data_IF_605816015610
#
_entry.id   IF_605816015610
#
_cell.length_a   1.000
_cell.length_b   1.000
_cell.length_c   1.000
_cell.angle_alpha   90.00
_cell.angle_beta   90.00
_cell.angle_gamma   90.00
#
_symmetry.space_group_name_H-M   'P 1'
#
loop_
_entity.id
_entity.type
_entity.pdbx_description
1 polymer ?
#
# COMPACT_ATOMS: atom_id res chain seq x y z
N UNK A 1 -21.84 16.73 -26.03
CA UNK A 1 -20.84 17.42 -26.41
C UNK A 1 -19.27 17.25 -26.64
N UNK A 2 -18.53 16.44 -27.31
CA UNK A 2 -17.55 16.60 -27.30
C UNK A 2 -16.48 18.16 -27.56
N UNK A 3 -15.69 18.42 -26.77
CA UNK A 3 -15.15 20.01 -27.42
C UNK A 3 -13.91 19.08 -27.47
N UNK A 4 -13.57 20.05 -28.98
CA UNK A 4 -12.40 19.43 -29.66
C UNK A 4 -11.31 21.05 -29.20
N UNK A 5 -10.08 20.97 -28.78
CA UNK A 5 -8.50 21.30 -28.69
C UNK A 5 -7.73 20.86 -29.52
N UNK A 6 -7.15 21.23 -30.36
CA UNK A 6 -6.04 21.17 -31.27
C UNK A 6 -5.96 19.49 -31.11
N UNK A 7 -6.62 18.59 -31.87
CA UNK A 7 -6.37 17.11 -32.14
C UNK A 7 -7.13 16.28 -31.08
N UNK A 8 -7.68 16.43 -29.84
CA UNK A 8 -7.78 16.36 -28.66
C UNK A 8 -9.23 16.33 -28.63
N UNK A 9 -9.82 15.09 -28.68
CA UNK A 9 -11.31 14.32 -28.66
C UNK A 9 -11.62 14.47 -27.01
N UNK A 10 -12.36 15.68 -26.12
CA UNK A 10 -12.83 15.14 -25.10
C UNK A 10 -14.37 14.65 -25.36
N UNK A 11 -14.45 13.19 -24.44
CA UNK A 11 -16.03 12.84 -24.23
C UNK A 11 -16.45 12.49 -22.84
N UNK A 12 -17.45 13.48 -22.49
CA UNK A 12 -18.36 13.45 -21.25
C UNK A 12 -19.48 12.56 -21.56
N UNK A 13 -18.56 11.30 -21.86
CA UNK A 13 -19.54 10.10 -21.65
C UNK A 13 -20.14 10.01 -19.74
N UNK A 14 -21.55 9.37 -19.76
CA UNK A 14 -22.05 9.43 -18.83
C UNK A 14 -21.30 8.29 -17.97
N UNK A 15 -21.06 7.54 -18.54
CA UNK A 15 -19.96 5.95 -17.44
C UNK A 15 -18.98 6.28 -17.30
N UNK A 16 -17.58 6.72 -18.09
CA UNK A 16 -16.52 6.68 -17.59
C UNK A 16 -15.90 7.87 -18.95
N UNK A 17 -15.44 9.04 -18.44
CA UNK A 17 -14.56 10.71 -18.65
C UNK A 17 -13.90 9.56 -19.97
N UNK A 18 -13.49 10.06 -21.30
CA UNK A 18 -12.42 9.96 -22.01
C UNK A 18 -11.81 11.07 -22.59
N UNK A 19 -9.98 10.86 -22.86
CA UNK A 19 -9.66 11.74 -23.69
C UNK A 19 -9.10 11.01 -25.13
N UNK A 20 -9.09 11.40 -25.90
CA UNK A 20 -8.73 10.61 -27.29
C UNK A 20 -8.24 11.40 -28.23
N UNK A 21 -7.73 10.56 -29.28
CA UNK A 21 -7.12 12.07 -30.86
C UNK A 21 -7.22 10.98 -32.36
N UNK A 22 -7.57 11.47 -32.70
CA UNK A 22 -8.04 10.83 -34.30
C UNK A 22 -6.81 10.01 -34.70
N UNK A 23 -5.88 9.65 -34.12
CA UNK A 23 -4.00 8.74 -34.30
C UNK A 23 -4.20 8.19 -33.78
N UNK A 24 -4.96 7.90 -32.44
CA UNK A 24 -4.69 7.47 -30.95
C UNK A 24 -5.33 6.11 -31.22
N UNK A 25 -4.36 4.59 -30.80
CA UNK A 25 -4.70 3.39 -31.07
C UNK A 25 -5.60 3.05 -29.78
N UNK A 26 -5.31 3.91 -29.05
CA UNK A 26 -6.38 3.52 -27.46
C UNK A 26 -6.23 5.06 -26.99
N UNK A 27 -7.69 5.18 -26.46
CA UNK A 27 -8.25 6.18 -25.47
C UNK A 27 -7.67 5.95 -24.26
N UNK A 28 -7.69 7.40 -23.31
CA UNK A 28 -7.72 7.66 -21.83
C UNK A 28 -8.49 7.35 -21.45
N UNK A 29 -8.95 6.39 -20.37
CA UNK A 29 -9.87 6.39 -19.70
C UNK A 29 -9.77 7.39 -18.43
N UNK A 30 -10.59 7.67 -17.68
CA UNK A 30 -10.45 8.41 -16.28
C UNK A 30 -10.39 7.76 -15.28
N UNK A 31 -11.60 6.77 -15.44
CA UNK A 31 -11.54 5.27 -14.30
C UNK A 31 -10.83 4.31 -14.87
N UNK A 32 -10.16 3.74 -13.84
CA UNK A 32 -9.92 2.10 -14.16
C UNK A 32 -10.71 1.29 -14.38
N UNK A 33 -10.87 0.26 -15.15
CA UNK A 33 -11.43 -0.97 -14.87
C UNK A 33 -11.02 -2.54 -15.15
N UNK A 34 -11.67 -3.72 -14.38
CA UNK A 34 -11.09 -4.64 -14.34
C UNK A 34 -10.14 -5.16 -15.99
N UNK A 35 -10.90 -4.60 -16.71
CA UNK A 35 -10.18 -5.52 -18.03
C UNK A 35 -8.49 -4.09 -18.35
N UNK A 36 -8.72 -3.08 -17.99
CA UNK A 36 -7.36 -2.54 -18.18
C UNK A 36 -6.46 -3.14 -17.07
N UNK A 37 -7.00 -3.19 -15.93
CA UNK A 37 -5.60 -3.49 -14.72
C UNK A 37 -5.93 -5.15 -14.97
N UNK A 38 -6.73 -6.30 -15.53
CA UNK A 38 -5.96 -7.38 -15.43
C UNK A 38 -4.96 -7.75 -15.98
N UNK A 39 -3.72 -7.27 -16.93
CA UNK A 39 -2.86 -7.53 -17.67
C UNK A 39 -1.56 -6.85 -16.75
N UNK A 40 -0.77 -7.43 -16.37
CA UNK A 40 0.35 -7.05 -15.42
C UNK A 40 1.29 -5.96 -15.96
N UNK A 41 1.04 -5.88 -16.96
CA UNK A 41 2.10 -4.61 -17.76
C UNK A 41 1.06 -3.51 -17.60
N UNK A 42 -0.12 -3.27 -17.21
CA UNK A 42 -0.99 -2.14 -16.52
C UNK A 42 -1.18 -1.93 -15.29
N UNK A 43 -1.33 -3.29 -14.52
CA UNK A 43 -1.83 -3.45 -13.21
C UNK A 43 -0.13 -2.36 -12.60
N UNK A 44 0.94 -3.18 -12.59
CA UNK A 44 2.49 -3.14 -11.89
C UNK A 44 2.76 -1.35 -12.02
N UNK A 45 2.02 -0.98 -13.09
CA UNK A 45 2.38 0.75 -12.82
C UNK A 45 1.69 1.45 -12.81
N UNK A 46 -0.17 1.15 -13.01
CA UNK A 46 -0.88 2.06 -11.96
C UNK A 46 -0.25 2.37 -10.29
N UNK A 47 -0.18 0.89 -9.54
CA UNK A 47 0.01 0.33 -8.27
C UNK A 47 1.30 1.27 -7.58
N UNK A 48 2.05 1.35 -9.01
CA UNK A 48 3.71 2.61 -8.73
C UNK A 48 2.82 3.84 -8.92
N UNK A 49 2.47 4.11 -9.32
CA UNK A 49 1.69 5.13 -9.56
C UNK A 49 0.75 5.86 -8.36
N UNK A 50 0.26 5.12 -7.92
CA UNK A 50 -0.51 5.53 -6.76
C UNK A 50 0.68 5.56 -5.57
N UNK A 51 1.66 4.59 -5.16
CA UNK A 51 2.42 4.98 -4.36
C UNK A 51 3.49 6.24 -4.18
N UNK A 52 3.61 6.82 -5.51
CA UNK A 52 3.85 7.81 -5.74
C UNK A 52 3.16 9.08 -5.77
N UNK A 53 2.06 9.16 -6.03
CA UNK A 53 0.85 9.67 -5.57
C UNK A 53 0.85 10.46 -3.83
N UNK A 54 0.90 8.67 -3.11
CA UNK A 54 0.78 8.93 -1.75
C UNK A 54 2.22 9.77 -1.37
N UNK A 55 3.87 9.33 -2.12
CA UNK A 55 4.58 9.67 -1.15
C UNK A 55 4.86 11.09 -0.96
N UNK A 56 4.35 11.68 -2.42
CA UNK A 56 4.97 12.80 -3.22
C UNK A 56 3.70 14.29 -2.29
N UNK A 57 2.63 13.84 -1.42
CA UNK A 57 1.29 14.22 -0.90
C UNK A 57 2.22 15.10 0.19
N UNK A 58 1.90 16.51 0.39
CA UNK A 58 1.67 16.94 1.61
C UNK A 58 1.16 16.02 2.65
N UNK A 59 0.71 15.49 2.83
CA UNK A 59 0.44 14.65 3.65
C UNK A 59 0.89 13.82 4.63
N UNK A 60 1.52 12.87 3.06
CA UNK A 60 1.83 12.01 3.28
C UNK A 60 3.71 12.13 4.60
N UNK A 61 4.33 13.87 4.00
CA UNK A 61 5.10 14.52 4.86
C UNK A 61 4.76 14.68 6.46
N UNK A 62 2.98 15.43 6.13
CA UNK A 62 3.19 15.57 7.66
C UNK A 62 2.76 14.24 8.58
N UNK A 63 2.43 12.96 8.07
CA UNK A 63 2.09 11.70 8.99
C UNK A 63 3.57 11.37 9.07
N UNK A 64 4.37 11.53 8.27
CA UNK A 64 6.03 11.44 9.00
C UNK A 64 6.37 12.24 9.81
N UNK A 65 6.09 13.21 10.40
CA UNK A 65 6.38 14.55 11.11
C UNK A 65 5.45 13.90 12.27
N UNK A 66 4.32 13.92 12.15
CA UNK A 66 3.54 12.88 13.13
C UNK A 66 3.98 12.03 14.02
N UNK A 67 4.60 10.93 13.23
CA UNK A 67 5.58 9.19 13.86
C UNK A 67 6.57 9.85 14.74
N UNK A 68 7.41 10.97 14.21
CA UNK A 68 8.69 11.20 14.49
C UNK A 68 8.50 12.44 16.00
N UNK A 69 7.62 13.30 15.55
CA UNK A 69 7.41 14.59 16.99
C UNK A 69 6.50 14.06 18.11
N UNK A 70 5.01 13.24 17.31
CA UNK A 70 4.21 13.41 18.17
C UNK A 70 4.18 11.73 19.08
N UNK A 71 4.63 10.73 18.24
CA UNK A 71 4.41 9.17 18.59
C UNK A 71 5.74 8.96 18.98
N UNK A 72 6.66 10.00 18.77
CA UNK A 72 8.21 9.81 19.25
C UNK A 72 9.34 8.36 18.65
N UNK A 73 8.58 8.28 17.32
CA UNK A 73 9.80 7.54 16.56
C UNK A 73 10.85 7.73 15.73
N UNK A 74 11.87 8.39 16.42
CA UNK A 74 13.07 9.12 16.38
C UNK A 74 14.47 7.84 15.84
N UNK A 75 14.18 6.77 16.11
CA UNK A 75 15.72 5.75 16.47
C UNK A 75 15.09 5.03 15.22
N UNK A 76 16.34 3.97 14.76
CA UNK A 76 16.39 3.03 13.75
C UNK A 76 15.96 1.89 14.31
N UNK A 77 14.73 1.42 14.23
CA UNK A 77 13.93 -0.02 14.98
C UNK A 77 15.59 -0.92 14.90
N UNK A 78 15.92 -1.38 13.95
CA UNK A 78 17.06 -1.99 13.75
C UNK A 78 18.14 -2.00 14.08
N UNK A 79 19.19 -0.58 14.28
CA UNK A 79 19.90 0.09 14.92
C UNK A 79 19.87 1.03 16.11
N UNK A 80 19.57 0.50 16.89
CA UNK A 80 18.87 1.44 18.70
C UNK A 80 19.88 2.35 18.27
N UNK A 81 20.97 2.13 18.27
CA UNK A 81 22.30 3.66 18.89
C UNK A 81 22.13 4.43 17.42
N UNK A 82 21.13 4.42 16.37
CA UNK A 82 20.99 5.32 15.57
C UNK A 82 19.75 5.94 15.42
N UNK A 83 19.86 7.60 15.79
CA UNK A 83 19.02 8.05 16.34
C UNK A 83 18.82 9.41 15.58
N UNK A 84 17.90 10.10 14.87
CA UNK A 84 17.68 11.59 15.46
C UNK A 84 17.78 12.40 16.76
N UNK A 85 18.72 13.33 16.88
CA UNK A 85 18.94 13.77 17.65
C UNK A 85 18.76 15.51 18.00
N UNK A 86 18.76 15.87 16.45
CA UNK A 86 17.97 17.17 16.09
C UNK A 86 16.77 16.96 15.06
N UNK A 87 15.53 17.75 15.12
CA UNK A 87 14.77 17.41 13.84
C UNK A 87 15.11 17.59 12.82
N UNK A 88 16.08 18.01 12.59
CA UNK A 88 16.23 18.63 11.56
C UNK A 88 17.03 17.75 10.47
N UNK A 89 17.68 16.58 11.47
CA UNK A 89 18.25 15.08 10.83
C UNK A 89 17.42 14.63 9.84
N UNK A 90 17.83 14.11 8.67
CA UNK A 90 17.01 13.04 7.95
C UNK A 90 17.84 12.07 8.21
N UNK A 91 17.33 11.34 9.38
CA UNK A 91 18.91 9.97 9.10
C UNK A 91 17.89 8.82 9.21
N UNK A 92 16.38 8.81 9.66
CA UNK A 92 15.31 8.05 9.99
C UNK A 92 14.33 8.28 8.61
N UNK A 93 14.17 7.05 8.06
CA UNK A 93 13.42 6.77 6.80
C UNK A 93 11.77 6.00 7.61
N UNK A 94 10.88 6.47 7.05
CA UNK A 94 9.62 5.82 7.42
C UNK A 94 9.29 4.60 6.38
N UNK A 95 9.91 3.31 7.06
CA UNK A 95 9.43 2.31 5.56
C UNK A 95 7.98 1.64 6.27
N UNK A 96 7.44 1.03 5.22
CA UNK A 96 6.19 0.31 5.39
C UNK A 96 6.14 -1.31 5.27
N UNK A 97 6.28 -1.77 6.21
CA UNK A 97 6.49 -3.38 7.11
C UNK A 97 6.33 -3.15 7.90
N UNK A 98 6.22 -4.52 8.38
CA UNK A 98 7.10 -5.61 8.10
C UNK A 98 5.97 -6.34 7.70
N UNK A 99 4.44 -6.30 7.45
CA UNK A 99 4.37 -7.64 7.32
C UNK A 99 3.91 -7.00 5.63
N UNK A 100 3.27 -5.92 5.72
CA UNK A 100 3.01 -5.43 4.41
C UNK A 100 3.61 -4.06 3.90
N UNK A 101 3.94 -3.89 2.49
CA UNK A 101 4.56 -2.83 1.69
C UNK A 101 3.21 -1.70 1.01
N UNK A 102 3.94 -0.85 1.01
CA UNK A 102 3.24 0.35 -0.10
C UNK A 102 2.11 -0.45 -1.12
N UNK A 103 2.94 -0.79 -1.43
CA UNK A 103 2.53 -1.47 -3.30
C UNK A 103 1.20 -3.13 -2.57
N UNK A 104 1.50 -3.39 -1.55
CA UNK A 104 0.57 -3.85 -1.32
C UNK A 104 -0.59 -3.58 -0.56
N UNK A 105 -0.66 -2.06 0.25
CA UNK A 105 -1.36 -1.47 0.75
C UNK A 105 -2.56 -0.73 -0.90
N UNK A 106 -1.52 -0.28 -1.45
CA UNK A 106 -2.17 0.13 -2.96
C UNK A 106 -2.87 -1.58 -3.64
N UNK A 107 -2.26 -2.15 -3.61
CA UNK A 107 -3.10 -3.37 -4.22
C UNK A 107 -4.15 -3.85 -3.67
N UNK A 108 -4.26 -3.96 -2.39
CA UNK A 108 -5.95 -4.51 -1.50
C UNK A 108 -6.64 -3.48 -1.63
N UNK A 109 -6.00 -2.45 -1.69
CA UNK A 109 -7.18 -0.96 -1.78
C UNK A 109 -8.09 -1.03 -3.24
N UNK A 110 -6.89 -1.58 -4.26
CA UNK A 110 -7.75 -1.43 -5.74
C UNK A 110 -8.16 -2.55 -6.03
N UNK A 111 -7.96 -3.83 -5.17
CA UNK A 111 -8.77 -5.63 -5.75
C UNK A 111 -9.71 -4.74 -4.67
N UNK A 112 -10.22 -3.82 -3.55
CA UNK A 112 -11.35 -3.86 -2.60
C UNK A 112 -12.12 -2.86 -3.65
N UNK A 113 -11.65 -1.88 -4.34
CA UNK A 113 -11.99 -0.92 -5.27
C UNK A 113 -13.44 -1.84 -6.81
N UNK A 114 -11.99 -2.79 -7.31
CA UNK A 114 -12.74 -3.32 -8.55
C UNK A 114 -13.85 -4.68 -7.43
N UNK A 115 -13.44 -5.34 -6.88
CA UNK A 115 -14.51 -6.52 -5.88
C UNK A 115 -15.80 -5.50 -5.38
N UNK A 116 -15.69 -4.53 -5.61
CA UNK A 116 -17.14 -3.46 -4.70
C UNK A 116 -17.36 -3.08 -6.22
N UNK A 117 -16.86 -2.66 -7.34
CA UNK A 117 -17.44 -2.21 -8.60
C UNK A 117 -17.62 -0.75 -8.35
N UNK A 118 -16.83 -0.14 -7.77
CA UNK A 118 -16.23 0.91 -7.37
C UNK A 118 -15.76 1.94 -8.70
N UNK A 119 -16.14 3.23 -8.88
CA UNK A 119 -15.28 3.73 -10.11
C UNK A 119 -14.36 4.51 -9.12
N UNK A 120 -13.08 4.06 -10.01
CA UNK A 120 -11.67 4.90 -8.80
C UNK A 120 -10.59 5.06 -10.04
N UNK A 121 -9.46 5.83 -9.55
CA UNK A 121 -8.27 5.91 -10.36
C UNK A 121 -7.20 6.13 -9.51
N UNK A 122 -6.29 6.68 -9.94
CA UNK A 122 -4.64 6.52 -9.11
C UNK A 122 -5.09 7.44 -7.64
N UNK A 123 -5.91 8.77 -8.13
CA UNK A 123 -6.24 9.64 -7.02
C UNK A 123 -6.93 8.95 -5.77
N UNK A 124 -8.10 8.24 -6.46
CA UNK A 124 -8.92 7.69 -5.15
C UNK A 124 -8.12 6.54 -4.53
N UNK A 125 -7.35 5.99 -5.12
CA UNK A 125 -6.40 4.94 -4.28
C UNK A 125 -5.70 5.32 -3.58
N UNK A 126 -4.84 6.03 -4.31
CA UNK A 126 -3.94 7.25 -3.44
C UNK A 126 -4.19 8.06 -2.54
N UNK A 127 -5.96 8.78 -2.06
CA UNK A 127 -6.31 9.49 -1.50
C UNK A 127 -6.93 7.87 -0.11
N UNK A 128 -6.97 6.74 -0.38
CA UNK A 128 -7.63 5.82 0.38
C UNK A 128 -6.72 5.96 1.34
N UNK A 129 -5.33 5.17 0.61
CA UNK A 129 -4.05 4.77 1.29
C UNK A 129 -4.08 5.75 2.45
N UNK A 130 -3.62 7.38 1.82
CA UNK A 130 -3.16 8.13 2.62
C UNK A 130 -4.27 8.73 3.92
N UNK A 131 -5.78 8.16 4.16
CA UNK A 131 -6.37 8.15 4.62
C UNK A 131 -6.67 7.36 5.88
N UNK A 132 -5.92 6.13 5.40
CA UNK A 132 -5.26 5.00 6.05
C UNK A 132 -4.06 5.06 6.94
N UNK A 133 -3.32 6.19 6.83
CA UNK A 133 -2.24 6.29 7.52
C UNK A 133 -2.46 7.19 8.34
N UNK A 134 -3.68 8.45 8.26
CA UNK A 134 -4.13 9.14 9.09
C UNK A 134 -5.32 8.40 10.33
N UNK A 135 -5.23 6.83 9.68
CA UNK A 135 -5.82 6.33 11.10
C UNK A 135 -4.88 5.34 11.75
N UNK A 136 -3.98 5.66 11.18
CA UNK A 136 -2.94 4.69 11.99
C UNK A 136 -2.84 3.03 11.76
N UNK A 137 -3.53 2.88 10.16
CA UNK A 137 -4.10 1.50 9.80
C UNK A 137 -2.66 1.07 8.54
N UNK A 138 -1.97 1.84 8.15
CA UNK A 138 -0.67 1.54 7.72
C UNK A 138 0.37 1.06 8.87
N UNK A 139 0.76 -0.03 8.77
CA UNK A 139 2.11 -0.45 9.45
C UNK A 139 3.18 0.22 8.32
N UNK A 140 4.32 0.98 9.81
CA UNK A 140 5.21 1.06 9.11
C UNK A 140 6.65 1.11 10.68
N UNK A 141 7.73 0.65 10.18
CA UNK A 141 9.04 1.42 11.21
C UNK A 141 10.09 2.10 10.53
N UNK A 142 10.60 2.78 11.62
CA UNK A 142 11.70 3.38 11.27
C UNK A 142 12.38 3.17 11.37
N UNK A 143 13.44 3.59 10.40
CA UNK A 143 15.08 2.97 10.24
C UNK A 143 15.80 3.90 9.44
N UNK A 144 17.18 3.65 9.36
CA UNK A 144 17.99 4.54 8.81
C UNK A 144 18.26 4.15 7.25
N UNK A 145 18.59 4.92 6.48
CA UNK A 145 18.73 5.10 4.80
C UNK A 145 19.57 3.16 4.65
N UNK A 146 20.69 2.88 5.37
CA UNK A 146 21.20 1.84 4.89
C UNK A 146 20.34 0.26 5.60
N UNK A 147 19.64 0.49 6.68
CA UNK A 147 19.08 -0.37 7.30
C UNK A 147 17.35 -0.68 6.13
N UNK A 148 16.94 0.38 5.71
CA UNK A 148 15.96 0.39 4.77
C UNK A 148 16.29 0.07 3.47
N UNK A 149 17.51 0.10 2.90
CA UNK A 149 17.88 -0.80 1.93
C UNK A 149 17.76 -1.82 2.40
N UNK A 150 18.79 -2.67 3.26
CA UNK A 150 18.52 -3.88 3.35
C UNK A 150 17.43 -4.44 3.67
N UNK A 151 16.36 -4.21 3.90
CA UNK A 151 14.95 -4.58 4.13
C UNK A 151 14.56 -4.76 2.69
N UNK A 152 14.62 -4.16 1.79
CA UNK A 152 14.35 -4.99 0.72
C UNK A 152 15.21 -5.74 -0.37
N UNK A 153 16.48 -5.96 0.92
CA UNK A 153 17.73 -7.23 -0.25
C UNK A 153 17.35 -8.52 0.33
N UNK A 154 17.34 -9.61 -0.49
CA UNK A 154 18.21 -10.71 -0.38
C UNK A 154 18.91 -10.92 1.14
N UNK A 155 18.65 -11.83 2.22
CA UNK A 155 19.63 -11.66 2.96
C UNK A 155 18.98 -10.72 4.25
N UNK A 156 18.34 -9.82 3.89
CA UNK A 156 18.48 -8.69 4.78
C UNK A 156 17.69 -9.02 6.29
N UNK A 157 18.14 -7.93 7.13
CA UNK A 157 17.28 -8.07 8.67
C UNK A 157 15.85 -8.48 9.10
N UNK A 158 15.21 -9.27 9.41
CA UNK A 158 14.24 -9.62 9.67
C UNK A 158 13.36 -9.03 10.75
N UNK A 159 12.41 -8.38 10.97
CA UNK A 159 11.26 -7.16 11.55
C UNK A 159 10.22 -8.11 11.87
N UNK A 160 10.10 -8.14 13.17
CA UNK A 160 8.97 -8.73 13.35
C UNK A 160 7.88 -7.77 13.96
N UNK A 161 6.38 -8.07 13.62
CA UNK A 161 5.61 -7.27 13.65
C UNK A 161 5.34 -6.39 14.76
N UNK A 162 5.34 -6.41 16.24
CA UNK A 162 5.19 -5.72 17.44
C UNK A 162 6.18 -4.51 17.36
N UNK A 163 6.96 -4.88 16.60
CA UNK A 163 8.32 -3.33 16.19
C UNK A 163 7.17 -2.43 15.17
N UNK A 164 6.35 -2.77 14.66
CA UNK A 164 5.59 -1.87 13.66
C UNK A 164 4.64 -1.33 14.09
N UNK A 165 4.36 0.00 14.01
CA UNK A 165 3.54 0.74 14.42
C UNK A 165 2.52 1.14 13.20
N UNK A 166 1.27 0.43 13.64
CA UNK A 166 0.08 0.68 13.15
C UNK A 166 -0.71 -1.08 13.30
N UNK A 167 -2.20 -0.40 12.52
CA UNK A 167 -3.21 -1.31 13.25
C UNK A 167 -3.39 -2.08 11.64
N UNK A 168 -2.48 -2.97 11.42
CA UNK A 168 -2.46 -3.92 10.03
C UNK A 168 -3.91 -4.37 9.78
N UNK A 169 -4.20 -5.77 11.24
CA UNK A 169 -5.15 -6.25 11.18
C UNK A 169 -6.36 -5.83 10.94
N UNK A 170 -6.42 -4.51 11.64
CA UNK A 170 -7.93 -3.53 11.53
C UNK A 170 -7.68 -2.81 9.44
N UNK A 171 -6.78 -2.83 9.10
CA UNK A 171 -6.48 -2.13 8.01
C UNK A 171 -6.75 -4.30 6.82
N UNK A 172 -6.83 -4.98 7.36
CA UNK A 172 -7.14 -6.07 6.56
C UNK A 172 -8.26 -6.46 6.91
N UNK A 173 -8.60 -6.46 7.85
CA UNK A 173 -10.25 -6.38 8.34
C UNK A 173 -11.75 -5.73 7.39
N UNK A 174 -10.96 -4.44 7.29
CA UNK A 174 -11.31 -3.68 6.73
C UNK A 174 -11.79 -3.57 5.00
N UNK A 175 -10.77 -3.82 4.57
CA UNK A 175 -10.26 -4.27 2.81
C UNK A 175 -10.68 -6.05 3.11
N UNK A 176 -10.87 -6.77 3.45
CA UNK A 176 -10.83 -8.17 3.01
C UNK A 176 -11.32 -8.69 2.20
N UNK A 177 -12.10 -7.83 1.18
CA UNK A 177 -12.34 -8.06 0.07
C UNK A 177 -11.41 -8.19 -1.17
N UNK A 178 -10.41 -7.51 -0.48
CA UNK A 178 -9.37 -7.02 -1.68
C UNK A 178 -7.75 -8.01 -1.61
N UNK A 179 -8.05 -8.84 -0.41
CA UNK A 179 -6.98 -9.39 -0.28
C UNK A 179 -7.42 -10.53 -1.21
N UNK A 180 -6.22 -10.68 -1.78
CA UNK A 180 -5.87 -12.23 -3.29
C UNK A 180 -5.11 -13.10 -2.66
N UNK A 181 -4.76 -14.25 -3.36
CA UNK A 181 -3.68 -15.67 -2.99
C UNK A 181 -2.78 -15.09 -2.84
N UNK A 182 -2.18 -14.61 -3.56
CA UNK A 182 -0.75 -13.92 -3.90
C UNK A 182 -0.52 -13.53 -2.24
N UNK A 183 -1.36 -12.56 -2.04
CA UNK A 183 -1.27 -11.98 -0.62
C UNK A 183 -1.64 -12.11 0.73
N UNK A 184 -2.48 -13.48 0.84
CA UNK A 184 -2.64 -14.68 1.53
C UNK A 184 -1.21 -15.20 1.48
N UNK A 185 -0.58 -15.33 0.76
CA UNK A 185 0.64 -16.81 0.82
C UNK A 185 1.59 -15.78 1.17
N UNK A 186 2.07 -14.42 0.79
CA UNK A 186 2.73 -13.76 1.42
C UNK A 186 2.60 -13.42 3.26
N UNK A 187 1.01 -13.37 3.60
CA UNK A 187 0.67 -13.25 5.34
C UNK A 187 1.48 -14.60 5.70
N UNK A 188 1.16 -15.33 4.81
CA UNK A 188 1.47 -17.33 5.50
C UNK A 188 2.76 -17.14 6.00
N UNK A 189 3.80 -17.15 4.64
CA UNK A 189 5.30 -16.89 4.67
C UNK A 189 5.58 -16.02 5.50
N UNK A 190 5.14 -14.94 6.20
CA UNK A 190 6.00 -14.14 7.22
C UNK A 190 5.01 -14.73 8.54
N UNK A 191 3.81 -15.58 8.66
CA UNK A 191 3.78 -16.08 9.88
C UNK A 191 4.64 -17.56 10.28
N UNK A 192 5.19 -17.76 9.38
CA UNK A 192 5.92 -19.35 9.33
C UNK A 192 7.03 -18.45 9.64
N UNK A 193 7.92 -17.96 9.02
CA UNK A 193 9.15 -17.59 9.50
C UNK A 193 9.13 -16.54 10.93
N UNK A 194 8.40 -16.32 11.29
CA UNK A 194 7.99 -15.36 12.42
C UNK A 194 7.87 -16.95 13.69
N UNK A 195 6.92 -17.85 13.33
CA UNK A 195 7.10 -18.67 14.43
C UNK A 195 8.17 -19.34 14.29
N UNK A 196 9.03 -19.59 13.31
CA UNK A 196 10.42 -20.31 13.12
C UNK A 196 11.44 -19.80 14.27
N UNK A 197 11.54 -17.89 14.40
CA UNK A 197 11.94 -17.45 15.62
C UNK A 197 11.79 -17.65 16.72
N UNK A 198 10.45 -18.32 16.83
CA UNK A 198 10.01 -18.03 18.13
C UNK A 198 9.29 -16.97 18.58
N UNK A 199 8.56 -16.10 17.83
CA UNK A 199 7.75 -15.27 17.97
C UNK A 199 6.46 -15.71 18.87
N UNK A 200 6.16 -14.82 20.04
CA UNK A 200 4.98 -14.62 20.73
C UNK A 200 3.54 -13.66 20.45
N UNK A 201 3.98 -13.16 19.43
CA UNK A 201 2.50 -11.94 18.85
C UNK A 201 1.19 -12.55 18.50
N UNK A 202 0.49 -12.12 19.15
CA UNK A 202 -1.03 -13.00 19.30
C UNK A 202 -1.56 -11.97 18.34
N UNK A 203 -1.52 -10.47 17.74
CA UNK A 203 -1.72 -10.16 16.32
C UNK A 203 -1.40 -10.83 15.60
N UNK A 204 -0.54 -11.58 14.97
CA UNK A 204 0.38 -12.15 14.42
C UNK A 204 -0.61 -13.60 13.74
N UNK A 205 -1.18 -14.07 15.06
CA UNK A 205 -1.75 -15.29 14.97
C UNK A 205 -3.39 -14.98 14.55
N UNK A 206 -3.90 -13.62 14.51
CA UNK A 206 -5.23 -13.42 14.28
C UNK A 206 -5.40 -12.74 13.10
N UNK A 207 -4.66 -12.06 12.79
CA UNK A 207 -4.17 -11.86 11.04
C UNK A 207 -3.48 -13.27 10.39
N UNK A 208 -2.92 -14.22 11.03
CA UNK A 208 -3.12 -15.05 9.67
C UNK A 208 -3.72 -16.61 9.35
N UNK A 209 -4.84 -16.45 11.07
CA UNK A 209 -6.03 -17.13 11.10
C UNK A 209 -7.53 -16.57 10.30
N UNK A 210 -7.29 -15.52 10.26
CA UNK A 210 -7.68 -14.19 9.76
C UNK A 210 -7.49 -14.49 7.59
N UNK A 211 -6.56 -14.57 7.75
CA UNK A 211 -6.16 -14.79 5.76
C UNK A 211 -6.15 -15.97 5.69
N UNK A 212 -5.91 -17.05 6.48
CA UNK A 212 -6.44 -18.29 6.02
C UNK A 212 -8.36 -18.67 5.16
N UNK A 213 -8.72 -17.77 6.69
CA UNK A 213 -10.57 -17.97 6.72
C UNK A 213 -10.65 -17.17 5.17
N UNK A 214 -10.28 -16.63 4.33
CA UNK A 214 -10.33 -15.67 3.71
C UNK A 214 -10.14 -16.09 2.15
N UNK A 215 -8.79 -17.30 2.38
CA UNK A 215 -8.67 -17.81 1.38
C UNK A 215 -9.82 -18.93 1.01
N UNK A 216 -10.40 -19.68 1.85
CA UNK A 216 -11.69 -21.25 2.03
C UNK A 216 -12.17 -20.90 1.79
N UNK A 217 -12.97 -18.71 1.84
CA UNK A 217 -13.85 -17.95 0.81
C UNK A 217 -14.00 -17.65 -0.76
N UNK A 218 -12.81 -18.25 -1.07
CA UNK A 218 -12.33 -18.03 -2.69
C UNK A 218 -12.88 -19.07 -3.16
N UNK A 219 -12.77 -20.55 -2.53
CA UNK A 219 -13.91 -21.48 -2.93
C UNK A 219 -15.51 -21.37 -2.91
N UNK A 220 -16.08 -20.99 -4.03
CA UNK A 220 -17.28 -21.40 -4.74
C UNK A 220 -17.96 -19.23 -4.37
N UNK A 221 -18.05 -18.97 -5.55
CA UNK A 221 -19.30 -18.42 -6.27
C UNK A 221 -19.37 -17.90 -7.38
#
# INVERSE_FOLDING_TARGET
MSNNIDNIIFSKSKSNPTVDTYDALYNLEYYRTNEYLAPLENFVPFIKNCESLCRKSLYYKKYIHYIKEEVGLTACQVLGNVQEVDPSDNLIEMHHGPLLTLFDYCTIITNYLLYNRYKFNEFTVAKMVMGEHYNNRVEVIMVCETVHDLLHSPGGPFVELDQGFGDVYGFLKKYKNGLDSNLIYKINRYYDKSVNIGTQDYKLFEINNFANKMNDSFDFK
#
